data_IF_997216338882
#
_entry.id   IF_997216338882
#
_cell.length_a   1.000
_cell.length_b   1.000
_cell.length_c   1.000
_cell.angle_alpha   90.00
_cell.angle_beta   90.00
_cell.angle_gamma   90.00
#
_symmetry.space_group_name_H-M   'P 1'
#
loop_
_entity.id
_entity.type
_entity.pdbx_description
1 polymer ?
#
# COMPACT_ATOMS: atom_id res chain seq x y z
N UNK A 1 32.96 14.41 -6.56
CA UNK A 1 32.31 13.67 -5.39
C UNK A 1 30.99 14.25 -4.77
N UNK A 2 30.17 13.91 -5.33
CA UNK A 2 28.79 14.24 -4.53
C UNK A 2 27.97 13.58 -3.93
N UNK A 3 27.04 14.15 -2.97
CA UNK A 3 26.87 13.32 -1.34
C UNK A 3 26.15 12.30 -1.94
N UNK A 4 25.76 10.98 -1.50
CA UNK A 4 24.97 10.76 -1.38
C UNK A 4 23.70 11.00 -0.78
N UNK A 5 22.66 10.79 -1.07
CA UNK A 5 21.36 11.47 -0.28
C UNK A 5 20.50 9.93 0.20
N UNK A 6 20.35 10.18 1.38
CA UNK A 6 20.17 9.65 2.66
C UNK A 6 18.69 9.40 2.40
N UNK A 7 18.50 7.93 2.62
CA UNK A 7 17.06 7.22 2.72
C UNK A 7 16.47 8.04 4.05
N UNK A 8 15.08 8.45 3.91
CA UNK A 8 14.72 8.87 5.27
C UNK A 8 14.64 7.57 5.91
N UNK A 9 14.10 7.55 7.40
CA UNK A 9 14.47 6.78 8.24
C UNK A 9 12.89 6.06 8.27
N UNK A 10 12.40 5.41 7.58
CA UNK A 10 10.93 4.41 7.68
C UNK A 10 10.28 4.09 8.95
N UNK A 11 9.44 5.07 9.60
CA UNK A 11 9.36 4.72 11.36
C UNK A 11 8.59 3.72 10.87
N UNK A 12 8.57 2.73 11.76
CA UNK A 12 7.77 1.11 12.54
C UNK A 12 6.25 2.11 12.43
N UNK A 13 5.91 2.62 12.57
CA UNK A 13 4.41 2.77 12.77
C UNK A 13 3.57 1.98 12.41
N UNK A 14 4.04 1.35 11.22
CA UNK A 14 2.83 0.46 10.57
C UNK A 14 2.87 -1.44 11.21
N UNK A 15 4.09 -1.18 11.92
CA UNK A 15 4.02 -2.76 12.83
C UNK A 15 3.04 -2.42 14.05
N UNK A 16 2.91 -1.22 14.21
CA UNK A 16 1.84 -0.99 15.61
C UNK A 16 0.17 -0.85 15.55
N UNK A 17 -0.25 -0.73 14.16
CA UNK A 17 -1.30 -1.17 13.05
C UNK A 17 -1.84 -2.49 12.96
N UNK A 18 -0.49 -3.35 12.89
CA UNK A 18 -0.62 -4.36 12.45
C UNK A 18 -2.06 -5.47 13.35
N UNK A 19 -2.95 -5.15 12.50
CA UNK A 19 -4.54 -5.97 13.65
C UNK A 19 -3.89 -7.24 14.59
N UNK A 20 -4.09 -7.30 15.61
CA UNK A 20 -4.30 -8.24 16.32
C UNK A 20 -5.25 -9.49 16.20
N UNK A 21 -4.67 -10.57 15.50
CA UNK A 21 -5.88 -11.11 14.88
C UNK A 21 -6.85 -11.35 16.27
N UNK A 22 -8.38 -11.55 15.88
CA UNK A 22 -9.43 -11.13 17.04
C UNK A 22 -9.05 -12.44 18.19
N UNK A 23 -8.74 -11.47 18.97
CA UNK A 23 -8.59 -12.38 20.59
C UNK A 23 -10.24 -12.45 21.03
N UNK A 24 -11.13 -13.66 20.94
CA UNK A 24 -12.10 -13.19 21.97
C UNK A 24 -12.03 -12.90 23.41
N UNK A 25 -11.11 -12.57 24.15
CA UNK A 25 -10.71 -12.40 25.30
C UNK A 25 -9.54 -10.96 25.43
N UNK A 26 -9.97 -10.15 24.64
CA UNK A 26 -9.16 -8.62 24.79
C UNK A 26 -9.52 -8.20 26.05
N UNK A 27 -8.59 -8.14 26.79
CA UNK A 27 -8.43 -7.42 28.11
C UNK A 27 -8.10 -6.20 28.41
N UNK A 28 -9.21 -5.30 28.67
CA UNK A 28 -9.23 -3.90 27.81
C UNK A 28 -8.84 -2.86 29.25
N UNK A 29 -7.69 -2.71 29.16
CA UNK A 29 -7.09 -2.10 30.63
C UNK A 29 -7.49 -0.37 30.61
N UNK A 30 -9.03 -0.33 31.58
CA UNK A 30 -9.87 0.84 31.59
C UNK A 30 -8.82 1.89 32.35
N UNK A 31 -7.84 1.47 32.92
CA UNK A 31 -6.83 2.43 33.76
C UNK A 31 -6.10 3.07 32.93
N UNK A 32 -5.63 1.84 32.53
CA UNK A 32 -4.31 2.62 31.49
C UNK A 32 -4.90 3.40 30.43
N UNK A 33 -6.12 3.26 29.84
CA UNK A 33 -6.63 4.75 28.87
C UNK A 33 -7.75 5.65 29.52
N UNK A 34 -7.99 5.65 30.71
CA UNK A 34 -8.39 6.92 31.99
C UNK A 34 -6.81 8.02 32.17
N UNK A 35 -6.19 6.97 32.29
CA UNK A 35 -4.74 7.58 32.60
C UNK A 35 -3.70 8.42 30.92
N UNK A 36 -4.92 7.44 30.08
CA UNK A 36 -4.26 8.46 28.97
C UNK A 36 -5.21 9.32 28.44
N UNK A 37 -6.27 9.59 28.90
CA UNK A 37 -7.18 10.67 29.00
C UNK A 37 -6.83 11.95 29.62
N UNK A 38 -6.68 11.95 30.59
CA UNK A 38 -5.97 12.58 31.68
C UNK A 38 -4.60 13.58 31.05
N UNK A 39 -4.00 12.23 30.50
CA UNK A 39 -2.40 12.77 29.54
C UNK A 39 -2.72 13.75 28.71
N UNK A 40 -3.53 13.55 27.91
CA UNK A 40 -4.58 14.16 26.79
C UNK A 40 -4.52 15.56 27.10
N UNK A 41 -5.35 15.45 28.14
CA UNK A 41 -5.94 17.26 28.84
C UNK A 41 -5.10 18.50 28.39
N UNK A 42 -3.88 18.32 29.22
CA UNK A 42 -2.96 19.54 28.55
C UNK A 42 -2.87 19.93 26.93
N UNK A 43 -3.10 19.21 26.27
CA UNK A 43 -3.59 19.31 24.88
C UNK A 43 -4.68 19.92 24.29
N UNK A 44 -5.84 19.20 24.92
CA UNK A 44 -6.69 19.36 24.66
C UNK A 44 -7.15 20.90 25.26
N UNK A 45 -6.74 21.39 26.28
CA UNK A 45 -6.81 22.81 26.76
C UNK A 45 -5.54 23.68 26.84
N UNK A 46 -4.70 23.26 25.48
CA UNK A 46 -3.56 24.21 25.13
C UNK A 46 -2.48 24.71 26.29
N UNK A 47 -2.20 23.67 27.43
CA UNK A 47 -1.58 24.13 28.65
C UNK A 47 -0.33 23.43 28.89
N UNK A 48 0.12 22.40 27.33
CA UNK A 48 1.61 22.15 26.33
C UNK A 48 0.75 20.72 25.80
N UNK A 49 1.88 20.21 25.24
CA UNK A 49 1.95 18.95 24.22
C UNK A 49 1.05 18.12 24.58
N UNK A 50 0.69 17.73 26.27
CA UNK A 50 0.26 16.24 26.61
C UNK A 50 1.31 15.06 26.51
N UNK A 51 1.28 13.96 27.01
CA UNK A 51 2.11 13.17 27.16
C UNK A 51 1.47 11.87 26.99
N UNK A 52 1.08 11.03 25.43
CA UNK A 52 0.76 10.06 25.32
C UNK A 52 1.77 9.07 25.79
N UNK A 53 1.93 7.65 26.38
CA UNK A 53 2.62 6.42 26.28
C UNK A 53 2.49 5.97 25.42
N UNK A 54 3.41 4.73 24.77
CA UNK A 54 3.03 3.73 23.89
C UNK A 54 2.08 2.45 24.43
N UNK A 55 1.76 2.56 26.03
CA UNK A 55 0.97 1.56 26.88
C UNK A 55 -0.79 1.90 26.04
N UNK A 56 -0.61 3.64 26.35
CA UNK A 56 -1.56 4.00 25.81
C UNK A 56 -2.42 4.03 24.67
N UNK A 57 -1.51 3.92 23.84
CA UNK A 57 -2.29 3.55 22.36
C UNK A 57 -2.39 1.79 22.52
N UNK A 58 -1.12 1.43 22.70
CA UNK A 58 -1.52 -0.41 22.60
C UNK A 58 -3.03 -0.19 23.85
N UNK A 59 -3.09 0.07 24.70
CA UNK A 59 -4.46 -0.11 25.12
C UNK A 59 -5.71 0.47 24.67
N UNK A 60 -5.44 1.47 23.96
CA UNK A 60 -6.70 2.26 22.92
C UNK A 60 -6.79 1.18 21.65
N UNK A 61 -5.86 0.83 21.16
CA UNK A 61 -5.95 -0.65 20.25
C UNK A 61 -6.52 -1.43 20.58
N UNK A 62 -6.09 -2.25 21.28
CA UNK A 62 -7.07 -3.31 22.60
C UNK A 62 -7.97 -3.34 22.53
N UNK A 63 -8.80 -1.84 22.88
CA UNK A 63 -10.30 -1.50 23.15
C UNK A 63 -11.12 -1.52 21.44
N UNK A 64 -10.26 -0.68 20.64
CA UNK A 64 -10.54 -0.56 19.63
C UNK A 64 -11.09 -2.16 18.89
N UNK A 65 -10.09 -3.29 18.77
CA UNK A 65 -10.03 -4.61 18.88
C UNK A 65 -11.36 -5.51 19.21
N UNK A 66 -12.34 -4.92 19.65
CA UNK A 66 -13.37 -4.90 19.99
C UNK A 66 -14.52 -4.94 19.52
N UNK A 67 -15.21 -6.08 18.74
CA UNK A 67 -16.44 -6.04 17.63
C UNK A 67 -17.45 -4.98 17.83
N UNK A 68 -17.40 -4.45 18.93
CA UNK A 68 -18.48 -2.98 18.67
C UNK A 68 -17.79 -1.90 18.38
N UNK A 69 -16.32 -1.82 18.40
CA UNK A 69 -15.54 -0.50 18.47
C UNK A 69 -14.72 0.12 17.69
N UNK A 70 -14.68 -1.59 16.55
CA UNK A 70 -13.44 -1.35 15.30
C UNK A 70 -13.62 -0.21 14.76
N UNK A 71 -14.15 0.88 14.80
CA UNK A 71 -13.67 2.09 13.99
C UNK A 71 -12.41 2.37 13.83
N UNK A 72 -11.91 2.66 14.78
CA UNK A 72 -10.69 3.00 14.15
C UNK A 72 -9.49 2.27 13.38
N UNK A 73 -9.71 0.74 13.60
CA UNK A 73 -9.32 -0.64 12.56
C UNK A 73 -9.61 -0.09 10.83
N UNK A 74 -10.83 -0.01 10.75
CA UNK A 74 -11.68 0.41 9.65
C UNK A 74 -10.97 1.73 9.22
N UNK A 75 -11.14 3.00 9.75
CA UNK A 75 -10.20 3.71 10.01
C UNK A 75 -8.92 4.38 8.64
N UNK A 76 -8.47 3.44 9.58
CA UNK A 76 -6.61 2.98 9.85
C UNK A 76 -6.54 2.35 7.91
N UNK A 77 -7.80 1.11 7.71
CA UNK A 77 -7.64 0.66 6.82
C UNK A 77 -8.21 1.61 5.64
N UNK A 78 -8.94 2.45 5.85
CA UNK A 78 -9.57 3.52 4.62
C UNK A 78 -8.61 4.17 4.43
N UNK A 79 -8.07 4.42 5.24
CA UNK A 79 -6.57 5.49 5.17
C UNK A 79 -5.59 4.87 4.15
N UNK A 80 -5.04 3.94 4.30
CA UNK A 80 -4.18 3.05 4.06
C UNK A 80 -4.49 2.93 2.21
N UNK A 81 -5.66 2.33 1.95
CA UNK A 81 -6.90 2.32 0.67
C UNK A 81 -6.60 3.29 0.01
N UNK A 82 -7.12 4.46 0.96
CA UNK A 82 -6.77 5.79 0.19
C UNK A 82 -5.30 6.47 -0.12
N UNK A 83 -4.49 6.33 0.73
CA UNK A 83 -2.73 6.32 0.12
C UNK A 83 -2.41 5.44 -0.72
N UNK A 84 -2.76 4.29 -0.83
CA UNK A 84 -1.96 3.55 -2.18
C UNK A 84 -2.93 3.47 -3.63
N UNK A 85 -4.51 4.59 -3.51
CA UNK A 85 -4.95 5.08 -4.43
C UNK A 85 -4.70 6.45 -5.00
N UNK A 86 -4.27 6.93 -3.96
CA UNK A 86 -3.31 8.61 -4.24
C UNK A 86 -2.01 8.13 -4.96
N UNK A 87 -1.03 7.03 -4.37
CA UNK A 87 0.52 6.85 -4.81
C UNK A 87 -0.06 6.44 -6.25
N UNK A 88 -1.19 5.35 -6.71
CA UNK A 88 -1.14 4.88 -8.06
C UNK A 88 -1.47 6.44 -8.89
N UNK A 89 -2.82 6.86 -8.75
CA UNK A 89 -3.07 8.03 -9.40
C UNK A 89 -1.77 8.98 -9.67
N UNK A 90 -0.59 9.23 -8.60
CA UNK A 90 0.28 10.18 -8.72
C UNK A 90 1.29 9.54 -9.82
N UNK A 91 1.72 8.01 -9.50
CA UNK A 91 2.40 7.14 -10.50
C UNK A 91 2.05 7.14 -11.90
N UNK A 92 0.46 6.63 -12.13
CA UNK A 92 0.16 7.17 -13.32
C UNK A 92 0.38 8.65 -14.23
N UNK A 93 0.17 9.49 -13.38
CA UNK A 93 0.35 10.81 -13.88
C UNK A 93 1.98 11.23 -14.26
N UNK A 94 2.61 10.64 -13.79
CA UNK A 94 4.13 10.90 -13.53
C UNK A 94 4.69 9.58 -14.88
N UNK A 95 3.70 8.77 -15.36
CA UNK A 95 4.43 7.90 -16.23
C UNK A 95 3.60 8.42 -17.76
N UNK A 96 2.64 9.25 -17.57
CA UNK A 96 1.77 9.79 -18.56
C UNK A 96 2.81 11.21 -19.06
N UNK A 97 3.65 11.96 -17.98
CA UNK A 97 4.38 13.18 -18.51
C UNK A 97 5.72 12.60 -18.90
N UNK A 98 6.40 11.30 -18.27
CA UNK A 98 7.52 10.79 -18.69
C UNK A 98 6.76 10.74 -20.47
N UNK A 99 6.13 9.71 -20.88
CA UNK A 99 5.71 9.16 -22.00
C UNK A 99 5.57 9.93 -22.66
N UNK A 100 5.08 11.11 -22.38
CA UNK A 100 4.69 12.64 -23.37
C UNK A 100 6.32 12.61 -23.74
N UNK A 101 7.16 13.16 -22.86
CA UNK A 101 8.09 13.84 -22.94
C UNK A 101 9.61 12.51 -23.86
N UNK A 102 9.11 11.14 -23.67
CA UNK A 102 10.35 10.09 -24.75
C UNK A 102 9.61 10.23 -26.05
N UNK A 103 8.22 10.41 -26.26
CA UNK A 103 7.18 10.42 -27.58
C UNK A 103 7.21 8.68 -27.73
N UNK A 104 5.88 8.76 -28.91
CA UNK A 104 5.25 7.54 -28.97
C UNK A 104 6.15 6.52 -29.84
N UNK A 105 7.13 6.92 -30.89
CA UNK A 105 8.04 6.25 -31.38
C UNK A 105 9.21 5.95 -30.25
N UNK A 106 9.81 6.33 -29.58
CA UNK A 106 10.96 6.21 -28.60
C UNK A 106 10.26 4.89 -27.78
N UNK A 107 8.73 5.17 -27.29
CA UNK A 107 8.24 4.29 -26.39
C UNK A 107 7.96 3.08 -27.26
N UNK A 108 7.28 3.16 -28.41
CA UNK A 108 7.28 1.41 -28.95
C UNK A 108 8.71 1.05 -29.41
N UNK A 109 9.85 1.61 -29.62
CA UNK A 109 11.07 1.05 -29.63
C UNK A 109 11.65 0.85 -28.89
N UNK A 110 11.52 0.87 -27.41
CA UNK A 110 11.25 0.37 -26.40
C UNK A 110 10.77 -0.98 -25.77
N UNK A 111 9.14 -0.63 -26.64
CA UNK A 111 8.51 -2.14 -25.81
C UNK A 111 9.21 -3.01 -26.54
N UNK A 112 9.44 -2.95 -28.22
CA UNK A 112 10.05 -4.08 -28.96
C UNK A 112 11.08 -4.94 -28.42
N UNK A 113 11.88 -3.97 -27.76
CA UNK A 113 13.50 -4.30 -26.65
C UNK A 113 13.28 -4.80 -25.61
N UNK A 114 12.61 -4.75 -25.16
CA UNK A 114 12.26 -5.09 -23.74
C UNK A 114 12.77 -6.23 -23.24
N UNK A 115 13.30 -6.59 -22.18
CA UNK A 115 13.75 -7.59 -21.72
C UNK A 115 13.60 -7.77 -20.09
N UNK A 116 12.31 -9.48 -20.29
CA UNK A 116 11.69 -9.42 -18.95
C UNK A 116 12.77 -10.02 -17.93
N UNK A 117 12.98 -8.97 -17.20
CA UNK A 117 14.08 -9.74 -15.64
C UNK A 117 13.37 -10.64 -15.08
N UNK A 118 12.29 -10.44 -14.73
CA UNK A 118 11.54 -11.17 -13.81
C UNK A 118 10.57 -12.64 -14.69
N UNK A 119 11.38 -13.14 -15.65
CA UNK A 119 10.58 -14.01 -16.59
C UNK A 119 10.80 -15.48 -15.33
N UNK A 120 9.86 -15.99 -15.38
CA UNK A 120 9.76 -17.60 -15.33
C UNK A 120 11.03 -18.41 -15.41
N UNK A 121 11.71 -18.62 -14.19
CA UNK A 121 12.74 -19.50 -14.78
C UNK A 121 12.63 -21.03 -13.53
N UNK A 122 12.44 -22.30 -13.61
CA UNK A 122 12.24 -23.25 -12.34
C UNK A 122 13.47 -23.44 -11.47
N UNK A 123 14.23 -23.03 -11.86
CA UNK A 123 15.63 -23.42 -10.61
C UNK A 123 15.84 -22.09 -10.16
N UNK A 124 15.52 -20.93 -11.08
CA UNK A 124 16.37 -19.41 -10.56
C UNK A 124 15.37 -18.24 -10.30
N UNK A 125 13.99 -18.64 -10.76
CA UNK A 125 13.17 -17.32 -10.44
C UNK A 125 11.72 -18.42 -10.53
N UNK A 126 11.20 -19.44 -9.94
CA UNK A 126 9.77 -20.13 -9.58
C UNK A 126 8.79 -19.61 -9.75
N UNK A 127 8.72 -18.45 -8.85
CA UNK A 127 7.73 -17.18 -8.87
C UNK A 127 7.72 -16.26 -10.20
N UNK A 128 8.74 -16.15 -11.16
CA UNK A 128 8.41 -15.29 -12.26
C UNK A 128 7.30 -15.32 -12.55
N UNK A 129 6.83 -14.18 -13.56
CA UNK A 129 5.99 -14.09 -14.14
C UNK A 129 5.81 -13.19 -15.70
N UNK A 130 5.59 -13.78 -16.91
CA UNK A 130 5.37 -12.81 -17.95
C UNK A 130 5.40 -10.95 -17.93
N UNK A 131 5.76 -10.73 -18.84
CA UNK A 131 5.16 -9.04 -18.79
C UNK A 131 3.59 -8.93 -19.17
N UNK A 132 3.18 -8.09 -18.43
CA UNK A 132 1.77 -7.69 -18.34
C UNK A 132 1.40 -6.35 -19.50
N UNK A 133 0.18 -6.41 -19.92
CA UNK A 133 0.13 -5.03 -20.40
C UNK A 133 -0.20 -4.10 -19.69
N UNK A 134 1.04 -2.89 -19.67
CA UNK A 134 1.04 -1.37 -18.91
C UNK A 134 -0.34 -1.13 -19.18
N UNK A 135 -1.19 -0.67 -18.25
CA UNK A 135 -1.75 0.44 -18.22
C UNK A 135 -1.98 2.06 -18.70
N UNK A 136 -0.60 2.33 -18.74
CA UNK A 136 -0.32 3.65 -19.41
C UNK A 136 0.12 3.94 -20.80
N UNK A 137 0.90 3.24 -20.84
CA UNK A 137 1.62 2.95 -22.37
C UNK A 137 0.94 2.06 -23.26
N UNK A 138 -0.22 0.25 -23.27
CA UNK A 138 -0.70 -0.23 -23.82
C UNK A 138 0.42 -0.99 -24.09
N UNK A 139 1.57 -0.83 -24.03
CA UNK A 139 2.27 -2.31 -24.19
C UNK A 139 2.53 -2.96 -23.51
N UNK A 140 2.99 -4.50 -23.51
CA UNK A 140 3.54 -5.49 -23.31
C UNK A 140 4.75 -5.61 -22.62
N UNK A 141 5.22 -4.19 -21.36
CA UNK A 141 5.85 -4.21 -20.57
C UNK A 141 6.40 -4.37 -19.56
N UNK A 142 4.34 -4.70 -18.81
CA UNK A 142 4.54 -4.64 -17.32
C UNK A 142 5.15 -5.69 -16.60
N UNK A 143 5.90 -5.46 -15.98
CA UNK A 143 7.22 -6.81 -15.34
C UNK A 143 6.45 -6.19 -13.60
N UNK A 144 5.68 -7.85 -13.65
CA UNK A 144 5.10 -8.11 -12.68
C UNK A 144 5.90 -8.57 -11.75
N UNK A 145 5.97 -8.26 -10.74
CA UNK A 145 6.81 -8.51 -9.39
C UNK A 145 5.75 -9.82 -8.46
N UNK A 146 4.74 -9.62 -8.55
CA UNK A 146 4.11 -10.28 -7.69
C UNK A 146 2.69 -9.85 -7.93
N UNK A 147 1.63 -10.81 -7.43
CA UNK A 147 0.30 -10.82 -7.56
C UNK A 147 -0.67 -10.50 -6.63
N UNK A 148 -1.62 -9.86 -6.39
CA UNK A 148 -2.02 -9.12 -5.23
C UNK A 148 -2.81 -10.48 -4.20
N UNK A 149 -2.31 -10.17 -3.35
CA UNK A 149 -2.82 -11.59 -1.96
C UNK A 149 -4.24 -11.81 -1.56
N UNK A 150 -5.29 -11.43 -2.49
CA UNK A 150 -6.46 -11.44 -1.44
C UNK A 150 -7.10 -12.51 -2.88
N UNK A 151 -7.27 -12.25 -4.10
CA UNK A 151 -7.61 -12.73 -5.14
C UNK A 151 -6.15 -13.54 -6.11
N UNK A 152 -5.34 -12.73 -6.06
CA UNK A 152 -4.10 -13.54 -6.88
C UNK A 152 -4.23 -13.34 -8.64
N UNK A 153 -5.04 -11.91 -9.38
CA UNK A 153 -5.74 -11.75 -10.58
C UNK A 153 -4.81 -10.96 -10.72
N UNK A 154 -4.92 -9.65 -9.97
CA UNK A 154 -3.54 -8.44 -10.70
C UNK A 154 -2.56 -8.61 -10.17
N UNK A 155 -1.69 -7.85 -11.10
CA UNK A 155 -0.17 -8.09 -11.04
C UNK A 155 0.44 -6.62 -10.67
N UNK A 156 1.07 -6.50 -9.36
CA UNK A 156 2.07 -5.25 -8.36
C UNK A 156 3.16 -5.39 -9.70
N UNK A 157 3.72 -4.45 -9.46
CA UNK A 157 5.09 -3.79 -10.03
C UNK A 157 5.60 -2.62 -11.06
N UNK A 158 6.11 -2.51 -12.11
CA UNK A 158 6.38 -1.65 -12.73
C UNK A 158 6.54 -1.91 -14.38
N UNK A 159 6.21 -0.79 -14.94
CA UNK A 159 6.67 -1.12 -16.11
C UNK A 159 8.19 -0.69 -16.70
N UNK A 160 8.73 -1.14 -17.76
CA UNK A 160 10.31 -1.28 -17.95
C UNK A 160 10.23 0.30 -18.85
N UNK A 161 9.03 0.60 -19.65
CA UNK A 161 9.48 1.64 -20.55
C UNK A 161 8.88 3.12 -20.27
N UNK A 162 7.38 3.18 -20.04
CA UNK A 162 6.56 4.08 -18.91
C UNK A 162 6.91 4.44 -17.77
N UNK A 163 8.37 3.39 -16.71
CA UNK A 163 8.27 3.92 -15.09
C UNK A 163 7.10 4.32 -14.40
N UNK A 164 5.89 3.55 -15.30
CA UNK A 164 5.01 3.11 -14.04
C UNK A 164 4.84 2.08 -13.29
N UNK A 165 4.22 2.43 -11.63
CA UNK A 165 4.97 1.55 -10.59
C UNK A 165 3.01 1.17 -10.31
N UNK A 166 2.91 -0.13 -10.19
CA UNK A 166 1.45 -0.42 -9.27
C UNK A 166 1.82 -0.98 -8.27
N UNK A 167 1.45 -0.55 -6.77
CA UNK A 167 1.91 -0.79 -5.31
C UNK A 167 0.86 -2.05 -4.94
N UNK A 168 1.18 -3.10 -4.22
CA UNK A 168 0.19 -3.99 -3.87
C UNK A 168 -0.86 -3.54 -3.78
N UNK A 169 -1.13 -2.67 -2.68
CA UNK A 169 -2.52 -2.19 -2.39
C UNK A 169 -3.21 -1.63 -3.59
N UNK A 170 -2.57 -1.07 -4.50
CA UNK A 170 -3.45 -0.82 -5.72
C UNK A 170 -3.87 -2.33 -6.77
N UNK A 171 -2.98 -3.26 -6.14
CA UNK A 171 -3.53 -4.22 -7.14
C UNK A 171 -4.71 -4.82 -6.36
N UNK A 172 -4.32 -4.81 -5.11
CA UNK A 172 -5.73 -5.43 -4.10
C UNK A 172 -7.06 -4.77 -4.27
N UNK A 173 -6.99 -3.40 -4.67
CA UNK A 173 -8.19 -2.57 -5.33
C UNK A 173 -8.41 -3.03 -6.57
N UNK A 174 -7.55 -3.09 -7.83
CA UNK A 174 -8.22 -3.39 -8.71
C UNK A 174 -9.00 -4.69 -8.93
N UNK A 175 -8.56 -5.79 -8.25
CA UNK A 175 -8.54 -6.74 -7.97
C UNK A 175 -10.11 -6.82 -7.37
N UNK A 176 -9.94 -6.27 -6.50
CA UNK A 176 -11.44 -6.13 -5.77
C UNK A 176 -12.43 -5.62 -6.79
N UNK A 177 -12.45 -4.55 -7.38
CA UNK A 177 -13.20 -3.48 -8.32
C UNK A 177 -13.41 -4.94 -9.45
N UNK A 178 -12.54 -5.61 -9.60
CA UNK A 178 -12.49 -6.77 -10.66
C UNK A 178 -13.68 -7.96 -10.30
N UNK A 179 -13.62 -8.26 -9.33
CA UNK A 179 -14.27 -9.09 -8.69
C UNK A 179 -15.82 -9.07 -8.11
N UNK A 180 -15.98 -7.51 -7.98
CA UNK A 180 -17.08 -6.74 -7.93
C UNK A 180 -18.01 -6.84 -9.59
N UNK A 181 -17.68 -6.57 -10.45
CA UNK A 181 -17.94 -6.75 -12.36
C UNK A 181 -18.41 -8.37 -12.32
N UNK A 182 -17.30 -8.88 -11.40
CA UNK A 182 -17.35 -10.71 -12.23
C UNK A 182 -18.99 -11.10 -11.30
N UNK A 183 -19.48 -10.85 -10.04
CA UNK A 183 -20.39 -10.71 -9.57
C UNK A 183 -21.90 -10.15 -10.56
N UNK A 184 -21.99 -8.80 -10.93
CA UNK A 184 -22.89 -8.12 -11.23
C UNK A 184 -22.88 -8.97 -12.61
N UNK A 185 -22.08 -9.83 -13.43
CA UNK A 185 -22.33 -10.14 -14.72
C UNK A 185 -23.48 -11.73 -14.76
N UNK A 186 -23.17 -12.45 -13.61
CA UNK A 186 -23.86 -13.54 -13.18
C UNK A 186 -25.30 -13.76 -12.45
#
# INVERSE_FOLDING_TARGET
>A
QAPVAGHPPQGDTDSLFQAPRLSSHTRIDVRTLQDGIDASQAARYGRGAGGLQRRHIEALLAFDGHRSLGVMGEEQQDRIQWLAQEEDTASQKRAAEYLEHIGGEEAARRAENVTNPNAYHPKHNPGGHDLDTCPVCGHETFCVEGLDPIFGRVGYGQCLVCTYIRTPGAAEDEAFTEHLRSMDDE
#
